data_IF_943528887039
#
_entry.id   IF_943528887039
#
_cell.length_a   1.000
_cell.length_b   1.000
_cell.length_c   1.000
_cell.angle_alpha   90.00
_cell.angle_beta   90.00
_cell.angle_gamma   90.00
#
_symmetry.space_group_name_H-M   'P 1'
#
loop_
_entity.id
_entity.type
_entity.pdbx_description
1 polymer ?
#
# COMPACT_ATOMS: atom_id res chain seq x y z
N UNK A 1 38.47 10.40 29.43
CA UNK A 1 38.54 10.50 27.78
C UNK A 1 37.73 9.36 26.97
N UNK A 2 37.12 8.35 27.56
CA UNK A 2 36.65 6.93 27.52
C UNK A 2 34.96 6.83 27.40
N UNK A 3 33.87 7.61 27.49
CA UNK A 3 32.46 7.05 27.69
C UNK A 3 31.96 8.18 25.88
N UNK A 4 32.55 8.57 25.42
CA UNK A 4 31.80 9.78 24.28
C UNK A 4 32.24 8.82 22.72
N UNK A 5 33.36 8.25 22.62
CA UNK A 5 33.52 6.93 21.95
C UNK A 5 32.49 5.88 21.47
N UNK A 6 31.55 5.31 22.91
CA UNK A 6 30.92 4.71 22.89
C UNK A 6 29.23 4.93 22.90
N UNK A 7 29.16 6.22 23.13
CA UNK A 7 27.53 6.51 22.65
C UNK A 7 27.31 6.80 20.92
N UNK A 8 28.88 7.41 20.18
CA UNK A 8 28.69 7.24 18.50
C UNK A 8 28.71 6.64 18.03
N UNK A 9 29.29 4.85 18.08
CA UNK A 9 29.13 3.67 18.13
C UNK A 9 27.60 3.50 18.02
N UNK A 10 27.10 3.86 19.33
CA UNK A 10 25.33 2.90 19.29
C UNK A 10 24.45 3.79 18.34
N UNK A 11 24.90 4.89 18.00
CA UNK A 11 23.97 5.91 16.95
C UNK A 11 24.24 5.71 16.14
N UNK A 12 25.05 4.91 15.45
CA UNK A 12 25.25 4.15 14.14
C UNK A 12 24.98 2.96 14.14
N UNK A 13 25.20 2.04 15.27
CA UNK A 13 23.98 0.81 15.31
C UNK A 13 22.76 1.01 15.11
N UNK A 14 21.99 2.03 15.90
CA UNK A 14 20.69 2.26 15.79
C UNK A 14 20.14 2.43 14.06
N UNK A 15 21.05 3.77 13.43
CA UNK A 15 21.08 4.45 12.44
C UNK A 15 20.48 2.98 11.25
N UNK A 16 22.20 1.67 11.30
CA UNK A 16 22.30 0.66 10.62
C UNK A 16 21.26 -0.07 11.03
N UNK A 17 20.61 -0.20 11.87
CA UNK A 17 19.42 -0.97 12.38
C UNK A 17 17.82 -0.91 12.22
N UNK A 18 17.54 0.49 11.30
CA UNK A 18 16.12 0.82 10.77
C UNK A 18 15.45 1.24 11.96
N UNK A 19 15.64 1.74 12.80
CA UNK A 19 14.82 1.69 14.68
C UNK A 19 14.11 3.31 14.34
N UNK A 20 12.98 3.14 13.10
CA UNK A 20 12.10 4.46 13.45
C UNK A 20 12.33 5.10 15.49
N UNK A 21 11.69 4.39 16.24
CA UNK A 21 11.91 4.69 17.49
C UNK A 21 13.20 5.16 17.93
N UNK A 22 14.43 4.33 17.28
CA UNK A 22 15.28 4.75 18.04
C UNK A 22 15.91 6.30 17.55
N UNK A 23 15.40 6.37 15.89
CA UNK A 23 15.82 7.65 14.94
C UNK A 23 15.05 8.35 15.84
N UNK A 24 13.85 8.72 15.71
CA UNK A 24 12.78 9.56 16.48
C UNK A 24 13.54 9.84 18.19
N UNK A 25 14.49 9.22 18.44
CA UNK A 25 15.10 9.86 19.82
C UNK A 25 16.06 10.17 19.59
N UNK A 26 17.27 9.96 18.52
CA UNK A 26 18.44 10.56 17.72
C UNK A 26 17.84 11.99 17.74
N UNK A 27 16.44 12.59 17.15
CA UNK A 27 15.97 13.56 16.83
C UNK A 27 15.48 14.30 18.04
N UNK A 28 15.65 13.93 19.40
CA UNK A 28 15.53 14.27 20.40
C UNK A 28 16.50 14.77 21.27
N UNK A 29 17.18 14.33 21.24
CA UNK A 29 18.74 14.20 21.65
C UNK A 29 19.43 15.81 20.97
N UNK A 30 19.20 17.20 21.85
CA UNK A 30 19.19 18.37 21.05
C UNK A 30 20.80 18.20 20.88
N UNK A 31 21.86 18.82 21.46
CA UNK A 31 23.00 19.45 20.82
C UNK A 31 24.34 18.39 20.51
N UNK A 32 23.90 16.83 20.36
CA UNK A 32 24.56 15.44 19.98
C UNK A 32 24.48 15.90 18.80
N UNK A 33 23.42 16.64 17.75
CA UNK A 33 23.01 16.31 16.53
C UNK A 33 24.12 17.02 15.44
N UNK A 34 24.85 17.46 16.08
CA UNK A 34 25.83 18.15 15.13
C UNK A 34 26.80 16.75 14.94
N UNK A 35 27.20 16.89 16.36
CA UNK A 35 28.38 15.32 16.18
C UNK A 35 27.88 14.18 15.23
N UNK A 36 26.73 13.92 15.03
CA UNK A 36 26.11 12.57 14.50
C UNK A 36 26.50 12.97 13.26
N UNK A 37 26.24 14.29 12.64
CA UNK A 37 26.61 14.57 11.41
C UNK A 37 27.30 14.78 10.62
N UNK A 38 28.33 15.21 11.67
CA UNK A 38 29.96 15.66 11.03
C UNK A 38 30.80 14.48 11.21
N UNK A 39 30.37 13.07 11.63
CA UNK A 39 30.86 11.63 11.82
C UNK A 39 31.14 10.93 10.29
N UNK A 40 32.35 10.15 10.65
CA UNK A 40 32.84 10.11 8.89
C UNK A 40 33.20 8.75 9.90
N UNK A 41 33.38 7.51 9.37
CA UNK A 41 33.18 6.13 9.88
C UNK A 41 34.90 5.96 9.06
N UNK A 42 35.79 4.42 9.48
CA UNK A 42 37.27 4.36 9.06
C UNK A 42 37.22 4.26 7.70
N UNK A 43 35.89 3.84 7.01
CA UNK A 43 35.80 4.04 5.72
C UNK A 43 35.16 4.97 4.80
N UNK A 44 35.31 6.46 5.22
CA UNK A 44 35.13 8.02 4.80
C UNK A 44 33.85 7.80 4.79
N UNK A 45 32.97 6.88 4.90
CA UNK A 45 31.47 6.87 4.89
C UNK A 45 31.18 7.91 6.11
N UNK A 46 30.13 8.86 5.40
CA UNK A 46 29.42 9.73 6.39
C UNK A 46 27.96 8.68 6.59
N UNK A 47 27.39 9.96 7.46
CA UNK A 47 25.58 9.03 7.83
C UNK A 47 24.85 8.35 6.59
N UNK A 48 25.13 9.57 5.73
CA UNK A 48 24.21 9.43 4.72
C UNK A 48 24.56 8.16 3.48
N UNK A 49 25.93 7.65 3.80
CA UNK A 49 26.20 6.48 3.18
C UNK A 49 25.98 5.17 3.61
N UNK A 50 26.26 5.24 5.47
CA UNK A 50 25.63 4.69 6.23
C UNK A 50 24.14 4.03 6.17
N UNK A 51 23.11 5.01 6.05
CA UNK A 51 21.75 4.66 5.46
C UNK A 51 21.76 4.22 3.78
N UNK A 52 22.79 4.37 3.03
CA UNK A 52 22.52 4.14 1.89
C UNK A 52 22.94 2.28 1.24
N UNK A 53 23.45 1.87 2.65
CA UNK A 53 23.46 0.23 2.36
C UNK A 53 22.41 -0.34 3.16
N UNK A 54 22.01 -1.44 2.40
CA UNK A 54 20.59 -2.38 2.88
C UNK A 54 20.74 -2.26 4.38
N UNK A 55 19.28 -2.80 4.10
CA UNK A 55 19.17 -3.03 5.86
C UNK A 55 19.58 -4.41 6.33
N UNK A 56 19.82 -4.85 7.24
CA UNK A 56 19.54 -6.09 7.61
C UNK A 56 19.01 -7.11 7.33
N UNK A 57 19.36 -8.31 7.13
CA UNK A 57 17.66 -9.71 6.43
C UNK A 57 17.13 -9.41 7.90
N UNK A 58 17.11 -9.38 8.84
CA UNK A 58 16.14 -8.97 10.14
C UNK A 58 15.07 -8.17 9.83
N UNK A 59 15.44 -7.15 9.03
CA UNK A 59 14.43 -6.14 8.89
C UNK A 59 14.11 -5.98 7.58
N UNK A 60 14.27 -6.88 6.47
CA UNK A 60 14.05 -7.38 5.16
C UNK A 60 12.62 -7.80 5.02
N UNK A 61 12.25 -8.78 6.14
CA UNK A 61 10.81 -8.70 6.12
C UNK A 61 9.68 -8.38 6.78
N UNK A 62 10.11 -6.64 7.06
CA UNK A 62 9.29 -6.08 8.15
C UNK A 62 7.53 -6.09 7.39
N UNK A 63 8.07 -6.29 6.15
CA UNK A 63 6.53 -5.04 4.89
C UNK A 63 6.43 -6.55 4.23
N UNK A 64 5.08 -6.89 3.89
CA UNK A 64 4.56 -7.64 2.79
C UNK A 64 5.00 -7.08 1.46
N UNK A 65 5.78 -7.02 0.92
CA UNK A 65 6.50 -6.94 -0.46
C UNK A 65 8.04 -6.13 -0.46
N UNK A 66 8.55 -6.34 -2.03
CA UNK A 66 9.82 -5.78 -2.35
C UNK A 66 9.33 -3.99 -2.37
N UNK A 67 7.99 -3.95 -2.82
CA UNK A 67 8.19 -2.41 -3.35
C UNK A 67 7.99 -1.83 -2.30
N UNK A 68 7.06 -1.96 -1.00
CA UNK A 68 7.09 -0.95 0.05
C UNK A 68 8.21 -1.09 0.81
N UNK A 69 9.09 -1.76 1.29
CA UNK A 69 10.69 -2.19 1.38
C UNK A 69 11.49 -1.22 1.03
N UNK A 70 11.10 -1.30 -0.39
CA UNK A 70 12.32 -0.21 -1.76
C UNK A 70 11.88 1.07 -1.25
N UNK A 71 10.30 1.72 -0.76
CA UNK A 71 10.10 2.90 -0.73
C UNK A 71 10.31 3.03 0.98
N UNK A 72 10.48 1.88 1.67
CA UNK A 72 11.01 2.55 2.85
C UNK A 72 12.50 3.17 3.32
N UNK A 73 13.09 2.17 2.12
CA UNK A 73 14.58 2.29 2.85
C UNK A 73 14.98 3.96 1.80
N UNK A 74 13.76 4.14 0.26
CA UNK A 74 14.05 5.61 0.21
C UNK A 74 13.76 6.60 0.77
N UNK A 75 12.57 6.30 1.40
CA UNK A 75 12.03 7.36 2.27
C UNK A 75 13.09 7.76 3.82
N UNK A 76 14.05 6.93 4.23
CA UNK A 76 15.05 6.62 4.69
C UNK A 76 15.98 7.84 4.44
N UNK A 77 16.69 7.20 3.26
CA UNK A 77 17.58 7.96 2.28
C UNK A 77 17.34 9.46 2.28
N UNK A 78 16.45 10.02 1.73
CA UNK A 78 15.77 11.29 1.37
C UNK A 78 15.55 12.33 2.70
N UNK A 79 14.98 11.38 3.73
CA UNK A 79 14.89 12.04 5.31
C UNK A 79 16.50 12.64 5.72
N UNK A 80 17.44 11.42 5.94
CA UNK A 80 18.78 11.79 6.01
C UNK A 80 19.57 12.50 5.26
N UNK A 81 19.11 12.85 4.01
CA UNK A 81 19.51 13.82 3.31
C UNK A 81 19.28 14.82 3.41
N UNK A 82 17.82 15.53 3.61
CA UNK A 82 17.73 17.06 3.96
C UNK A 82 18.72 17.29 5.48
N UNK A 83 18.96 16.63 6.47
CA UNK A 83 19.68 16.98 7.72
C UNK A 83 21.31 17.03 7.35
N UNK A 84 21.62 16.49 6.16
CA UNK A 84 23.01 16.30 5.66
C UNK A 84 23.51 17.75 5.11
N UNK A 85 24.91 18.30 5.41
CA UNK A 85 25.31 19.80 4.71
C UNK A 85 25.53 19.27 3.05
N UNK A 86 25.28 20.15 2.31
CA UNK A 86 25.48 19.84 1.24
C UNK A 86 26.63 19.32 0.84
N UNK A 87 27.89 19.89 0.88
CA UNK A 87 28.85 19.41 0.54
C UNK A 87 29.33 17.59 1.35
N UNK A 88 28.66 16.90 2.39
CA UNK A 88 28.65 15.83 2.46
C UNK A 88 27.89 14.49 1.73
N UNK A 89 26.90 15.47 0.53
CA UNK A 89 25.64 15.13 -0.29
C UNK A 89 27.18 14.38 -1.21
N UNK A 90 27.74 15.17 -1.65
CA UNK A 90 29.18 15.14 -2.74
C UNK A 90 30.54 14.16 -2.57
N UNK A 91 30.04 13.76 -0.88
CA UNK A 91 31.12 13.46 -0.13
C UNK A 91 31.94 11.75 -0.81
N UNK A 92 32.62 11.40 -1.31
CA UNK A 92 33.12 10.66 -1.72
C UNK A 92 33.76 9.34 -0.24
N UNK A 93 33.01 7.78 -0.55
CA UNK A 93 34.25 7.21 0.60
C UNK A 93 35.23 6.57 -0.17
N UNK A 94 35.65 5.52 0.65
CA UNK A 94 36.57 5.04 0.42
C UNK A 94 36.84 3.95 -0.95
N UNK A 95 35.60 3.52 -1.34
CA UNK A 95 35.11 3.40 -2.76
C UNK A 95 35.11 3.84 -4.36
N UNK A 96 35.22 5.54 -3.53
CA UNK A 96 35.47 6.48 -4.67
C UNK A 96 33.32 6.58 -5.00
N UNK A 97 32.75 6.42 -4.29
CA UNK A 97 31.08 6.61 -4.22
C UNK A 97 31.19 7.45 -3.29
N UNK A 98 29.70 8.07 -3.84
CA UNK A 98 29.03 9.08 -3.79
C UNK A 98 27.64 8.16 -2.75
N UNK A 99 26.95 9.24 -1.73
CA UNK A 99 26.08 8.24 -0.92
C UNK A 99 24.54 7.86 -1.59
N UNK A 100 24.49 8.58 -3.35
CA UNK A 100 23.12 8.08 -3.93
C UNK A 100 24.10 7.08 -4.95
N UNK A 101 25.09 7.15 -5.85
CA UNK A 101 25.30 6.34 -6.40
C UNK A 101 25.09 4.59 -5.20
N UNK A 102 26.11 4.81 -3.87
CA UNK A 102 26.15 3.79 -3.34
C UNK A 102 24.89 3.26 -2.86
N UNK A 103 23.67 3.96 -2.73
CA UNK A 103 22.47 3.66 -2.69
C UNK A 103 21.64 2.72 -4.02
N UNK A 104 21.90 3.09 -5.19
CA UNK A 104 21.31 2.84 -6.10
C UNK A 104 22.13 0.98 -6.43
N UNK A 105 23.46 1.17 -6.00
CA UNK A 105 24.62 -0.15 -6.32
C UNK A 105 23.40 -1.33 -5.17
N UNK A 106 23.35 -0.66 -3.95
CA UNK A 106 23.39 -1.56 -2.71
C UNK A 106 21.43 -2.26 -2.88
N UNK A 107 21.15 -1.05 -3.80
CA UNK A 107 19.49 -1.62 -3.50
C UNK A 107 19.17 -1.86 -5.04
N UNK A 108 20.26 -1.97 -5.88
CA UNK A 108 19.48 -2.38 -7.74
C UNK A 108 18.97 -3.79 -7.64
N UNK A 109 18.93 -4.58 -6.92
CA UNK A 109 18.30 -6.24 -6.84
C UNK A 109 16.72 -5.85 -5.89
N UNK A 110 16.89 -5.03 -4.91
CA UNK A 110 15.30 -4.63 -4.18
C UNK A 110 14.48 -3.91 -5.28
N UNK A 111 14.90 -3.24 -6.40
CA UNK A 111 14.88 -2.31 -7.45
C UNK A 111 13.70 -2.97 -8.14
N UNK A 112 15.09 -3.93 -8.93
CA UNK A 112 14.19 -5.08 -9.70
C UNK A 112 12.95 -6.10 -9.06
N UNK A 113 13.17 -6.58 -7.73
CA UNK A 113 12.08 -7.58 -7.05
C UNK A 113 10.38 -6.23 -6.98
N UNK A 114 11.05 -4.89 -6.20
CA UNK A 114 9.62 -4.36 -6.12
C UNK A 114 8.86 -3.72 -7.45
N UNK A 115 9.37 -3.52 -8.56
CA UNK A 115 9.22 -3.65 -9.68
C UNK A 115 8.10 -4.97 -10.11
N UNK A 116 9.04 -6.03 -9.95
CA UNK A 116 8.19 -7.30 -9.96
C UNK A 116 7.01 -7.76 -9.27
N UNK A 117 7.21 -7.24 -8.23
CA UNK A 117 6.38 -7.55 -7.75
C UNK A 117 4.68 -6.22 -7.40
N UNK A 118 5.49 -5.09 -7.70
CA UNK A 118 4.27 -3.88 -8.68
C UNK A 118 3.24 -4.54 -9.67
N UNK A 119 4.10 -5.21 -10.55
CA UNK A 119 3.13 -5.15 -11.66
C UNK A 119 2.54 -6.60 -11.44
N UNK A 120 2.99 -8.06 -10.91
CA UNK A 120 1.96 -8.81 -10.09
C UNK A 120 0.93 -8.38 -9.48
N UNK A 121 1.32 -7.80 -8.45
CA UNK A 121 0.34 -7.38 -7.30
C UNK A 121 -1.01 -6.57 -8.34
N UNK A 122 -0.62 -5.64 -9.31
CA UNK A 122 -1.73 -4.81 -10.12
C UNK A 122 -1.88 -5.53 -11.01
N UNK A 123 -1.59 -6.61 -11.76
CA UNK A 123 -2.31 -7.57 -12.55
C UNK A 123 -3.10 -7.91 -12.09
N UNK A 124 -2.83 -9.35 -10.59
CA UNK A 124 -3.67 -9.86 -10.22
C UNK A 124 -4.86 -9.41 -9.42
N UNK A 125 -4.68 -7.67 -8.99
CA UNK A 125 -5.73 -7.17 -8.75
C UNK A 125 -6.65 -6.53 -10.01
N UNK A 126 -6.35 -6.30 -10.98
CA UNK A 126 -6.84 -6.16 -12.10
C UNK A 126 -8.01 -7.34 -12.81
N UNK A 127 -6.85 -8.26 -12.57
CA UNK A 127 -7.59 -9.52 -13.37
C UNK A 127 -9.29 -9.68 -12.48
N UNK A 128 -8.89 -9.61 -10.77
CA UNK A 128 -10.27 -9.86 -10.35
C UNK A 128 -11.37 -9.05 -10.12
N UNK A 129 -11.06 -7.34 -10.23
CA UNK A 129 -11.84 -6.27 -10.66
C UNK A 129 -12.29 -6.53 -12.00
N UNK A 130 -11.93 -7.23 -12.70
CA UNK A 130 -12.40 -7.28 -14.20
C UNK A 130 -13.59 -8.71 -14.25
N UNK A 131 -13.39 -9.41 -13.57
CA UNK A 131 -13.97 -10.50 -13.56
C UNK A 131 -15.34 -9.86 -12.85
N UNK A 132 -15.11 -9.57 -11.74
CA UNK A 132 -16.47 -8.81 -10.90
C UNK A 132 -17.02 -7.83 -11.87
N UNK A 133 -16.57 -6.84 -12.86
CA UNK A 133 -17.06 -5.62 -13.21
C UNK A 133 -17.71 -6.32 -14.74
N UNK A 134 -17.30 -7.21 -15.20
CA UNK A 134 -17.71 -8.60 -16.16
C UNK A 134 -19.12 -9.18 -15.62
N UNK A 135 -19.08 -9.62 -14.47
CA UNK A 135 -19.84 -10.08 -13.98
C UNK A 135 -21.24 -9.33 -13.52
N UNK A 136 -20.94 -8.52 -12.89
CA UNK A 136 -22.13 -7.75 -12.32
C UNK A 136 -22.39 -6.53 -13.77
N UNK A 137 -22.20 -6.32 -14.59
CA UNK A 137 -22.22 -5.78 -16.26
C UNK A 137 -22.67 -7.07 -17.16
N UNK A 138 -22.73 -8.26 -16.84
CA UNK A 138 -23.30 -9.24 -17.46
C UNK A 138 -25.31 -9.30 -16.82
N UNK A 139 -25.34 -9.55 -14.98
CA UNK A 139 -26.24 -9.31 -14.21
C UNK A 139 -27.46 -8.12 -14.16
N UNK A 140 -26.68 -7.25 -14.81
CA UNK A 140 -27.47 -5.84 -15.52
C UNK A 140 -28.50 -5.76 -16.33
N UNK A 141 -28.16 -6.66 -17.42
CA UNK A 141 -28.35 -7.00 -18.69
C UNK A 141 -29.35 -8.30 -18.52
N UNK A 142 -29.04 -9.03 -17.47
CA UNK A 142 -29.50 -10.74 -17.37
C UNK A 142 -30.45 -10.60 -16.05
N UNK A 143 -31.96 -9.39 -16.04
CA UNK A 143 -32.34 -9.60 -14.68
C UNK A 143 -32.82 -10.34 -14.03
N UNK A 144 -32.32 -10.38 -12.81
CA UNK A 144 -33.17 -11.72 -12.04
C UNK A 144 -34.66 -11.77 -12.03
N UNK A 145 -35.49 -12.83 -11.93
CA UNK A 145 -37.03 -12.91 -12.46
C UNK A 145 -37.76 -12.73 -13.07
N UNK A 146 -36.52 -12.09 -14.91
CA UNK A 146 -36.89 -11.72 -16.13
C UNK A 146 -38.01 -10.44 -16.30
N UNK A 147 -38.46 -10.64 -17.35
CA UNK A 147 -39.27 -8.91 -17.72
C UNK A 147 -40.88 -9.52 -18.18
N UNK A 148 -41.74 -8.30 -17.79
CA UNK A 148 -43.26 -8.78 -18.44
C UNK A 148 -43.41 -8.67 -19.80
N UNK A 149 -43.80 -9.58 -20.88
CA UNK A 149 -43.74 -9.72 -22.07
C UNK A 149 -44.87 -8.25 -22.17
N UNK A 150 -45.52 -8.58 -21.92
CA UNK A 150 -46.91 -7.35 -22.58
C UNK A 150 -46.06 -5.66 -22.40
N UNK A 151 -45.15 -5.23 -21.70
CA UNK A 151 -44.93 -3.87 -20.84
C UNK A 151 -43.60 -3.93 -20.89
N UNK A 152 -42.81 -4.88 -21.68
CA UNK A 152 -41.23 -4.68 -21.66
C UNK A 152 -40.13 -4.83 -20.21
N UNK A 153 -40.93 -4.57 -18.99
CA UNK A 153 -40.75 -3.73 -17.77
C UNK A 153 -39.90 -4.88 -17.08
N UNK A 154 -39.20 -4.69 -15.89
CA UNK A 154 -38.85 -5.81 -14.96
C UNK A 154 -39.93 -5.95 -14.43
N UNK A 155 -40.12 -7.54 -13.95
CA UNK A 155 -41.69 -7.89 -13.16
C UNK A 155 -41.57 -7.25 -11.72
N UNK A 156 -40.22 -7.19 -11.52
CA UNK A 156 -40.15 -7.15 -9.80
C UNK A 156 -39.83 -5.26 -9.54
N UNK A 157 -40.17 -4.71 -10.82
CA UNK A 157 -39.55 -3.01 -10.69
C UNK A 157 -39.99 -2.17 -9.26
N UNK A 158 -40.99 -2.22 -8.80
CA UNK A 158 -41.60 -1.79 -7.65
C UNK A 158 -41.29 -2.41 -6.42
N UNK A 159 -40.57 -3.51 -6.39
CA UNK A 159 -39.86 -4.31 -4.84
C UNK A 159 -38.71 -3.42 -4.68
N UNK A 160 -38.62 -3.16 -2.90
CA UNK A 160 -37.35 -2.83 -2.41
C UNK A 160 -36.15 -4.18 -2.91
N UNK A 161 -36.29 -5.22 -3.30
CA UNK A 161 -34.89 -6.30 -3.36
C UNK A 161 -34.72 -5.82 -4.96
N UNK A 162 -35.21 -5.41 -5.80
CA UNK A 162 -35.39 -4.94 -7.09
C UNK A 162 -34.47 -3.69 -7.05
N UNK A 163 -35.21 -2.62 -6.35
CA UNK A 163 -34.03 -1.70 -6.06
C UNK A 163 -32.30 -2.11 -5.65
N UNK A 164 -32.76 -2.56 -4.38
CA UNK A 164 -31.44 -2.76 -4.07
C UNK A 164 -30.07 -3.51 -4.64
N UNK A 165 -30.58 -4.63 -5.25
CA UNK A 165 -30.05 -5.40 -6.55
C UNK A 165 -29.78 -4.45 -7.74
N UNK A 166 -29.89 -3.66 -8.13
CA UNK A 166 -29.78 -2.64 -9.46
C UNK A 166 -28.61 -1.27 -8.76
N UNK A 167 -28.96 -0.73 -7.30
CA UNK A 167 -28.27 0.17 -6.42
C UNK A 167 -26.67 -0.45 -6.53
N UNK A 168 -27.08 -1.86 -5.96
CA UNK A 168 -25.52 -2.86 -5.33
C UNK A 168 -25.17 -3.26 -6.90
N UNK A 169 -25.75 -3.83 -7.57
CA UNK A 169 -24.76 -3.65 -8.92
C UNK A 169 -24.06 -2.36 -9.43
N UNK A 170 -25.25 -1.71 -9.68
CA UNK A 170 -24.38 -0.31 -10.28
C UNK A 170 -23.06 0.38 -9.33
N UNK A 171 -23.11 0.33 -8.09
CA UNK A 171 -21.83 0.53 -7.45
C UNK A 171 -20.97 -0.27 -7.21
N UNK A 172 -20.83 -2.07 -7.83
CA UNK A 172 -20.01 -2.90 -7.43
C UNK A 172 -18.96 -2.76 -9.13
N UNK A 173 -20.20 -2.31 -10.22
CA UNK A 173 -19.59 -1.75 -11.41
C UNK A 173 -18.61 -0.60 -11.27
N UNK A 174 -18.76 0.45 -11.09
CA UNK A 174 -18.46 1.48 -10.50
C UNK A 174 -17.46 1.80 -10.11
N UNK A 175 -17.31 1.12 -8.82
CA UNK A 175 -15.77 0.79 -7.96
C UNK A 175 -15.24 -0.21 -8.25
N UNK A 176 -15.71 -1.13 -9.21
CA UNK A 176 -14.75 -2.40 -9.92
C UNK A 176 -13.97 -1.19 -11.18
N UNK A 177 -14.32 -0.49 -11.58
CA UNK A 177 -13.80 0.14 -12.87
C UNK A 177 -12.89 1.07 -12.14
N UNK A 178 -13.48 1.53 -11.22
CA UNK A 178 -12.08 3.20 -10.68
C UNK A 178 -11.59 2.14 -9.91
N UNK A 179 -11.53 0.68 -9.23
CA UNK A 179 -9.81 -0.39 -9.11
C UNK A 179 -9.18 -0.81 -10.47
N UNK A 180 -9.95 -0.88 -10.95
CA UNK A 180 -9.04 -1.35 -12.37
C UNK A 180 -8.17 0.05 -12.63
N UNK A 181 -8.72 1.15 -13.20
CA UNK A 181 -8.11 2.52 -13.54
C UNK A 181 -7.25 2.66 -12.47
N UNK A 182 -6.98 2.81 -11.10
CA UNK A 182 -5.94 3.09 -10.15
C UNK A 182 -4.95 2.12 -10.40
N UNK A 183 -5.07 0.48 -10.43
CA UNK A 183 -4.42 -0.31 -10.97
C UNK A 183 -3.70 -0.13 -12.09
N UNK A 184 -4.33 0.25 -13.11
CA UNK A 184 -3.54 0.84 -14.49
C UNK A 184 -2.59 1.56 -14.19
N UNK A 185 -2.91 2.84 -13.42
CA UNK A 185 -2.35 3.82 -13.26
C UNK A 185 -1.22 3.45 -12.58
N UNK A 186 -0.82 2.32 -11.36
CA UNK A 186 0.28 2.04 -11.18
C UNK A 186 1.01 1.15 -12.17
N UNK A 187 0.45 0.40 -12.98
CA UNK A 187 1.58 -0.32 -13.80
C UNK A 187 2.30 0.85 -14.83
N UNK A 188 1.43 1.91 -15.38
CA UNK A 188 2.09 2.35 -16.28
C UNK A 188 2.99 3.24 -15.98
N UNK A 189 2.71 3.66 -14.61
CA UNK A 189 3.76 4.84 -14.61
C UNK A 189 5.20 4.28 -14.12
N UNK A 190 6.64 4.79 -14.19
CA UNK A 190 7.94 4.73 -14.27
C UNK A 190 7.80 4.07 -12.55
N UNK A 191 8.90 3.25 -12.08
CA UNK A 191 9.06 2.93 -10.68
C UNK A 191 10.32 4.40 -10.39
N UNK A 192 10.92 4.45 -10.90
CA UNK A 192 12.24 5.30 -11.13
C UNK A 192 11.79 7.00 -10.26
N UNK A 193 10.39 7.20 -10.83
CA UNK A 193 10.21 8.65 -10.52
C UNK A 193 9.97 8.89 -8.78
N UNK A 194 10.82 9.43 -8.53
CA UNK A 194 10.94 9.40 -6.88
C UNK A 194 9.01 10.23 -6.09
N UNK A 195 8.48 10.71 -6.90
CA UNK A 195 7.31 11.07 -6.77
C UNK A 195 6.25 9.99 -7.01
N UNK A 196 6.81 9.17 -7.38
CA UNK A 196 5.73 7.85 -7.63
C UNK A 196 6.01 7.20 -6.63
N UNK A 197 7.10 6.95 -6.26
CA UNK A 197 7.32 5.93 -5.08
C UNK A 197 6.73 6.47 -3.71
N UNK A 198 6.75 7.23 -3.42
CA UNK A 198 5.82 8.13 -2.20
C UNK A 198 4.32 8.06 -2.38
N UNK A 199 3.56 8.35 -3.72
CA UNK A 199 2.18 8.27 -4.09
C UNK A 199 1.50 6.65 -4.08
N UNK A 200 2.52 5.74 -4.55
CA UNK A 200 2.25 4.12 -4.87
C UNK A 200 1.86 3.43 -3.63
N UNK A 201 1.82 3.75 -2.19
CA UNK A 201 0.87 3.18 -1.39
C UNK A 201 -0.59 3.66 -0.91
N UNK A 202 -0.73 4.70 -1.32
CA UNK A 202 -1.94 5.57 -1.34
C UNK A 202 -2.66 5.21 -2.59
N UNK A 203 -2.63 5.27 -3.84
CA UNK A 203 -3.12 4.11 -4.67
C UNK A 203 -3.24 3.08 -4.45
N UNK A 204 -2.17 2.38 -3.81
CA UNK A 204 -2.34 0.66 -3.53
C UNK A 204 -3.27 0.43 -2.82
N UNK A 205 -3.49 1.37 -1.49
CA UNK A 205 -4.76 1.68 -0.69
C UNK A 205 -6.06 1.64 -1.28
N UNK A 206 -6.10 3.06 -2.14
CA UNK A 206 -7.37 3.48 -2.37
C UNK A 206 -7.98 2.38 -3.53
N UNK A 207 -7.36 2.01 -4.82
CA UNK A 207 -7.30 0.78 -5.51
C UNK A 207 -8.26 -0.98 -4.81
N UNK A 208 -7.18 -0.90 -3.47
CA UNK A 208 -8.38 -2.29 -2.73
C UNK A 208 -9.31 -1.59 -2.08
N UNK A 209 -9.67 -0.44 -1.49
CA UNK A 209 -10.30 -0.23 -0.99
C UNK A 209 -11.99 -0.30 -1.52
N UNK A 210 -11.51 0.48 -3.08
CA UNK A 210 -12.60 0.35 -4.60
C UNK A 210 -12.86 -1.15 -4.33
N UNK A 211 -12.03 -2.09 -4.96
CA UNK A 211 -11.96 -3.76 -4.78
C UNK A 211 -12.54 -3.71 -3.56
N UNK A 212 -12.42 -3.85 -2.80
CA UNK A 212 -13.20 -4.40 -1.12
C UNK A 212 -15.20 -4.13 -0.73
N UNK A 213 -15.37 -2.32 -1.62
CA UNK A 213 -16.37 -2.55 -2.24
C UNK A 213 -16.92 -3.05 -3.08
N UNK A 214 -16.66 -3.01 -3.70
CA UNK A 214 -17.28 -3.63 -5.39
C UNK A 214 -17.57 -5.29 -4.67
N UNK A 215 -16.39 -6.01 -4.17
CA UNK A 215 -16.88 -7.35 -3.45
C UNK A 215 -17.89 -7.17 -2.65
N UNK A 216 -18.07 -6.46 -1.69
CA UNK A 216 -19.25 -6.38 -0.62
C UNK A 216 -20.47 -6.16 -1.29
N UNK A 217 -20.56 -5.26 -2.51
CA UNK A 217 -21.99 -4.68 -2.95
C UNK A 217 -21.79 -5.92 -4.57
N UNK A 218 -21.13 -6.59 -5.27
CA UNK A 218 -21.27 -8.23 -5.63
C UNK A 218 -22.25 -9.08 -5.03
N UNK A 219 -21.86 -9.67 -3.94
CA UNK A 219 -22.54 -10.26 -2.58
C UNK A 219 -23.86 -9.94 -2.22
N UNK A 220 -24.00 -8.41 -2.26
CA UNK A 220 -25.45 -8.03 -1.80
C UNK A 220 -26.06 -8.28 -3.36
N UNK A 221 -25.98 -7.73 -4.25
CA UNK A 221 -26.58 -7.90 -5.57
C UNK A 221 -26.54 -9.41 -5.68
N UNK A 222 -25.89 -10.52 -5.51
CA UNK A 222 -26.22 -11.71 -6.05
C UNK A 222 -27.25 -12.68 -4.56
N UNK A 223 -26.94 -11.98 -3.75
CA UNK A 223 -28.01 -12.13 -2.58
C UNK A 223 -29.19 -11.67 -2.99
N UNK A 224 -29.69 -10.55 -3.45
CA UNK A 224 -30.43 -9.82 -3.82
C UNK A 224 -31.70 -10.16 -5.04
N UNK A 225 -30.46 -10.70 -5.72
CA UNK A 225 -31.12 -11.34 -7.23
C UNK A 225 -31.88 -13.21 -6.93
N UNK A 226 -31.57 -13.36 -5.73
CA UNK A 226 -31.49 -14.90 -5.22
C UNK A 226 -33.14 -14.29 -4.44
N UNK A 227 -33.12 -13.21 -3.60
CA UNK A 227 -34.67 -12.80 -3.05
C UNK A 227 -35.81 -12.58 -3.98
N UNK A 228 -35.31 -11.94 -5.77
CA UNK A 228 -36.18 -11.62 -6.50
C UNK A 228 -36.71 -12.88 -7.16
N UNK A 229 -35.92 -13.81 -7.69
CA UNK A 229 -36.15 -15.46 -8.35
C UNK A 229 -36.97 -16.21 -7.24
N UNK A 230 -37.01 -16.09 -5.97
CA UNK A 230 -37.71 -17.28 -5.04
C UNK A 230 -38.92 -16.34 -4.59
N UNK A 231 -39.12 -15.35 -4.85
CA UNK A 231 -39.99 -14.09 -4.63
C UNK A 231 -41.84 -15.10 -3.91
N UNK A 232 -42.01 -15.76 -4.94
CA UNK A 232 -43.09 -16.99 -5.14
C UNK A 232 -42.64 -18.56 -4.59
N UNK A 233 -41.66 -18.54 -4.23
CA UNK A 233 -40.99 -19.84 -3.84
C UNK A 233 -41.03 -20.41 -2.74
N UNK A 234 -39.37 -21.09 -2.29
CA UNK A 234 -39.26 -21.66 -1.09
C UNK A 234 -38.36 -20.72 -0.32
N UNK A 235 -39.23 -19.65 0.53
CA UNK A 235 -38.57 -18.64 1.48
C UNK A 235 -37.09 -18.99 1.84
N UNK A 236 -36.92 -20.11 2.51
CA UNK A 236 -35.91 -20.70 3.03
C UNK A 236 -34.61 -21.06 2.26
N UNK A 237 -34.86 -20.97 1.04
CA UNK A 237 -33.69 -20.96 0.16
C UNK A 237 -32.49 -19.71 -0.35
N UNK A 238 -33.35 -18.37 -0.36
CA UNK A 238 -32.53 -17.30 -0.13
C UNK A 238 -31.71 -16.98 0.72
N UNK A 239 -32.44 -17.38 2.08
CA UNK A 239 -31.83 -17.18 2.96
C UNK A 239 -30.38 -18.03 3.39
N UNK A 240 -30.79 -19.14 3.03
CA UNK A 240 -29.14 -19.95 3.16
C UNK A 240 -28.23 -19.57 2.03
N UNK A 241 -28.59 -19.07 1.04
CA UNK A 241 -27.63 -19.26 -0.04
C UNK A 241 -27.06 -17.34 0.31
N UNK A 242 -28.11 -16.31 0.96
CA UNK A 242 -27.34 -15.37 1.66
C UNK A 242 -26.26 -15.56 2.50
N UNK A 243 -27.28 -16.47 3.51
CA UNK A 243 -25.63 -16.45 5.02
C UNK A 243 -24.47 -17.43 3.96
N UNK A 244 -24.19 -18.11 2.91
CA UNK A 244 -23.04 -18.72 2.58
C UNK A 244 -22.26 -17.70 1.76
N UNK A 245 -22.84 -16.67 1.15
CA UNK A 245 -22.26 -15.66 0.18
C UNK A 245 -21.72 -14.36 0.82
N UNK A 246 -21.94 -14.26 1.94
CA UNK A 246 -20.96 -13.71 2.52
C UNK A 246 -20.03 -14.54 4.08
N UNK A 247 -20.45 -15.24 3.74
CA UNK A 247 -18.75 -15.99 4.46
C UNK A 247 -17.34 -15.73 4.07
N UNK A 248 -17.26 -15.38 2.38
CA UNK A 248 -15.79 -15.04 1.86
C UNK A 248 -15.01 -13.70 2.72
N UNK A 249 -16.11 -13.19 2.93
CA UNK A 249 -16.23 -11.86 3.30
C UNK A 249 -15.75 -11.35 4.68
N UNK A 250 -15.41 -12.53 5.76
CA UNK A 250 -14.61 -12.18 7.09
C UNK A 250 -13.40 -13.19 6.41
N UNK A 251 -13.52 -13.83 5.66
CA UNK A 251 -12.02 -14.83 5.17
C UNK A 251 -11.23 -14.06 4.50
N UNK A 252 -11.56 -12.90 3.81
CA UNK A 252 -10.97 -12.19 2.93
C UNK A 252 -10.59 -11.00 3.46
N UNK A 253 -11.22 -10.60 4.70
CA UNK A 253 -10.28 -9.55 5.63
C UNK A 253 -9.27 -10.11 6.63
N UNK A 254 -9.25 -11.21 6.87
CA UNK A 254 -8.96 -12.00 8.34
C UNK A 254 -7.36 -12.43 7.33
N UNK A 255 -7.51 -12.97 5.54
CA UNK A 255 -6.22 -13.15 4.88
C UNK A 255 -5.42 -11.78 4.50
N UNK A 256 -6.63 -10.97 4.12
CA UNK A 256 -5.52 -9.47 3.54
C UNK A 256 -5.32 -8.70 4.78
N UNK A 257 -5.47 -8.91 6.10
CA UNK A 257 -5.68 -8.24 7.26
C UNK A 257 -4.03 -7.90 7.54
N UNK A 258 -3.12 -8.61 7.27
CA UNK A 258 -1.17 -8.41 7.05
C UNK A 258 -0.97 -7.25 6.05
N UNK A 259 -1.33 -7.12 5.24
CA UNK A 259 -0.87 -7.20 4.14
C UNK A 259 -1.29 -5.18 4.28
N UNK A 260 -2.49 -5.32 4.65
CA UNK A 260 -3.19 -3.88 4.69
C UNK A 260 -2.78 -3.25 6.15
N UNK A 261 -1.90 -3.97 7.12
CA UNK A 261 -1.40 -3.35 8.82
C UNK A 261 -0.11 -3.15 8.07
N UNK A 262 0.42 -3.64 7.24
CA UNK A 262 1.94 -3.42 6.20
C UNK A 262 1.90 -1.78 5.81
N UNK A 263 0.90 -2.20 4.75
CA UNK A 263 0.76 -0.87 3.26
C UNK A 263 0.19 0.20 4.42
N UNK A 264 -0.46 0.29 5.54
CA UNK A 264 -0.97 1.52 6.51
C UNK A 264 0.11 1.54 7.57
N UNK A 265 1.24 0.69 8.22
CA UNK A 265 2.38 1.13 8.76
C UNK A 265 3.32 1.57 7.56
N UNK A 266 4.11 1.36 6.42
CA UNK A 266 4.21 2.04 5.94
C UNK A 266 4.32 3.37 5.24
N UNK A 267 2.70 3.77 5.05
CA UNK A 267 2.39 5.05 4.45
C UNK A 267 2.21 5.67 5.91
N UNK A 268 1.65 5.27 7.13
CA UNK A 268 2.16 6.10 8.32
C UNK A 268 3.83 6.37 8.76
N UNK A 269 4.54 5.38 8.58
CA UNK A 269 5.81 6.02 8.81
C UNK A 269 6.40 6.74 7.76
N UNK A 270 6.21 6.90 6.43
CA UNK A 270 6.16 7.74 5.31
C UNK A 270 6.05 8.89 5.69
N UNK A 271 4.24 9.48 6.07
CA UNK A 271 3.99 10.27 6.30
C UNK A 271 4.62 10.87 7.73
N UNK A 272 5.08 10.22 8.99
CA UNK A 272 5.70 10.82 10.00
C UNK A 272 6.97 11.19 9.94
N UNK A 273 7.90 10.83 9.08
CA UNK A 273 9.32 10.93 8.56
C UNK A 273 8.98 12.60 7.46
N UNK A 274 8.06 13.07 6.95
CA UNK A 274 8.02 13.95 6.19
C UNK A 274 7.33 14.93 6.96
N UNK A 275 6.86 14.90 8.20
CA UNK A 275 5.96 15.90 9.28
C UNK A 275 7.09 17.36 9.49
N UNK A 276 6.81 18.54 9.14
CA UNK A 276 7.79 19.20 9.34
C UNK A 276 7.62 19.62 11.01
N UNK A 277 8.04 19.09 11.93
CA UNK A 277 7.69 19.30 13.49
C UNK A 277 8.03 20.79 13.55
N UNK A 278 6.92 21.50 13.77
CA UNK A 278 7.01 22.87 13.69
C UNK A 278 7.69 23.30 14.91
N UNK A 279 8.66 23.75 15.19
CA UNK A 279 9.63 24.70 16.21
C UNK A 279 8.93 24.82 17.41
N UNK A 280 8.87 24.32 18.68
CA UNK A 280 8.37 24.95 19.51
C UNK A 280 9.31 25.50 20.04
N UNK A 281 9.38 26.82 19.73
CA UNK A 281 10.41 27.56 20.15
C UNK A 281 9.92 27.92 21.88
N UNK A 282 10.54 27.57 22.52
CA UNK A 282 10.25 28.18 24.09
C UNK A 282 11.57 29.10 24.64
#
# INVERSE_FOLDING_TARGET
>A
MGIEYHGSKHNHIAALHRHASIFNLIHEIGPTKDIILTFIDKKKNNLLHCVAKLAPPDRLNIVSGAALQMMLELSWFEEVKKMMLPSSLEMKNSEDLTPGELFTREHADLLKRAEAWKERTANSCMVVSTLIATGVFSAAFSLPGGNNDNTGSPNYLEKPSFLLFALSDATALISSSTSILIFLSILISRYAEDDFLKSLPLKLISGLIALFISIISMMVAFSSAFFITYYHGLKWVPYLISGLAFLPIPLFIYLQFSLWSDIAYSAYICSSLFRPRKRMIH
#
